data_IF_371489574994
#
_entry.id   IF_371489574994
#
_cell.length_a   1.000
_cell.length_b   1.000
_cell.length_c   1.000
_cell.angle_alpha   90.00
_cell.angle_beta   90.00
_cell.angle_gamma   90.00
#
_symmetry.space_group_name_H-M   'P 1'
#
loop_
_entity.id
_entity.type
_entity.pdbx_description
1 polymer ?
#
# COMPACT_ATOMS: atom_id res chain seq x y z
N UNK A 1 2.13 30.25 3.08
CA UNK A 1 2.43 28.48 2.68
C UNK A 1 0.82 27.78 2.68
N UNK A 2 -0.13 28.07 2.58
CA UNK A 2 -1.92 27.54 2.84
C UNK A 2 -2.40 26.70 1.58
N UNK A 3 -1.35 27.45 0.78
CA UNK A 3 -1.93 26.61 -0.60
C UNK A 3 -2.24 25.38 -0.84
N UNK A 4 -3.47 24.43 -1.33
CA UNK A 4 -4.01 23.33 -1.15
C UNK A 4 -3.64 22.61 -1.84
N UNK A 5 -2.98 23.02 -2.85
CA UNK A 5 -2.59 22.40 -3.59
C UNK A 5 -1.08 21.64 -3.34
N UNK A 6 -0.81 22.24 -2.79
CA UNK A 6 0.69 21.66 -1.94
C UNK A 6 0.15 20.57 -0.89
N UNK A 7 -0.87 20.64 -0.71
CA UNK A 7 -1.02 19.33 0.50
C UNK A 7 -1.09 18.06 -0.37
N UNK A 8 -0.70 17.17 0.54
CA UNK A 8 -0.34 15.86 0.25
C UNK A 8 -1.39 14.93 -0.53
N UNK A 9 -2.61 15.66 -0.14
CA UNK A 9 -3.82 15.21 -0.76
C UNK A 9 -4.44 16.43 -1.28
N UNK A 10 -4.31 16.16 -2.44
CA UNK A 10 -5.02 17.23 -3.26
C UNK A 10 -6.51 17.84 -3.01
N UNK A 11 -6.97 18.57 -3.29
CA UNK A 11 -8.09 19.00 -3.49
C UNK A 11 -9.52 18.23 -3.88
N UNK A 12 -10.39 17.50 -3.51
CA UNK A 12 -11.11 16.40 -4.05
C UNK A 12 -10.29 14.80 -3.97
N UNK A 13 -9.42 14.77 -3.59
CA UNK A 13 -8.65 13.44 -3.01
C UNK A 13 -9.71 12.55 -2.29
N UNK A 14 -10.28 11.50 -3.22
CA UNK A 14 -11.32 10.65 -2.18
C UNK A 14 -10.81 9.51 -2.60
N UNK A 15 -10.89 8.16 -1.95
CA UNK A 15 -10.66 6.34 -1.52
C UNK A 15 -12.29 6.21 -1.74
N UNK A 16 -12.39 5.39 -3.32
CA UNK A 16 -13.51 4.50 -2.98
C UNK A 16 -13.73 3.37 -2.35
N UNK A 17 -14.70 3.04 -1.79
CA UNK A 17 -14.82 1.91 -0.68
C UNK A 17 -14.99 0.64 -1.82
N UNK A 18 -14.12 -0.58 -1.21
CA UNK A 18 -14.13 -1.68 -2.24
C UNK A 18 -13.95 -3.20 -0.79
N UNK A 19 -14.54 -4.05 -1.18
CA UNK A 19 -14.45 -5.50 -0.04
C UNK A 19 -12.77 -5.29 0.89
N UNK A 20 -13.05 -5.39 1.79
CA UNK A 20 -11.85 -5.74 2.95
C UNK A 20 -11.80 -7.53 3.16
N UNK A 21 -11.31 -8.40 3.68
CA UNK A 21 -11.01 -9.25 4.60
C UNK A 21 -10.40 -9.13 5.66
N UNK A 22 -9.23 -8.72 6.29
CA UNK A 22 -9.04 -8.08 7.16
C UNK A 22 -9.78 -6.91 8.13
N UNK A 23 -9.68 -7.34 9.46
CA UNK A 23 -10.23 -5.88 10.03
C UNK A 23 -9.26 -4.85 10.22
N UNK A 24 -9.29 -3.81 9.59
CA UNK A 24 -9.13 -2.28 9.63
C UNK A 24 -9.25 -1.45 10.15
N UNK A 25 -10.54 -1.76 11.07
CA UNK A 25 -11.11 -0.84 12.25
C UNK A 25 -10.27 0.12 13.33
N UNK A 26 -9.18 -0.06 13.51
CA UNK A 26 -8.27 0.31 14.15
C UNK A 26 -7.81 2.03 13.12
N UNK A 27 -7.97 2.08 12.10
CA UNK A 27 -7.78 3.17 11.01
C UNK A 27 -8.94 3.90 10.69
N UNK A 28 -9.20 4.81 9.92
CA UNK A 28 -9.81 5.47 9.58
C UNK A 28 -10.45 5.82 7.93
N UNK A 29 -11.35 5.93 7.33
CA UNK A 29 -11.17 6.24 6.11
C UNK A 29 -11.74 5.43 5.35
N UNK A 30 -12.11 4.89 3.78
CA UNK A 30 -12.96 3.98 3.16
C UNK A 30 -12.27 2.70 3.42
N UNK A 31 -12.88 1.50 2.94
CA UNK A 31 -12.39 0.03 2.93
C UNK A 31 -12.22 -0.39 4.14
N UNK A 32 -13.43 -0.12 5.18
CA UNK A 32 -13.18 -0.40 6.63
C UNK A 32 -11.98 0.24 7.20
N UNK A 33 -11.14 1.48 7.06
CA UNK A 33 -10.16 1.67 7.88
C UNK A 33 -8.95 1.44 6.71
N UNK A 34 -9.03 0.39 5.72
CA UNK A 34 -7.75 0.13 5.00
C UNK A 34 -7.23 1.71 4.44
N UNK A 35 -8.05 2.26 4.15
CA UNK A 35 -7.33 3.96 3.33
C UNK A 35 -6.66 4.59 4.36
N UNK A 36 -7.03 4.19 5.24
CA UNK A 36 -5.77 5.34 6.67
C UNK A 36 -4.41 4.18 7.44
N UNK A 37 -5.12 2.99 7.48
CA UNK A 37 -3.57 2.41 7.55
C UNK A 37 -2.39 2.24 6.25
N UNK A 38 -2.92 2.55 4.78
CA UNK A 38 -1.88 2.70 4.06
C UNK A 38 -1.21 4.35 4.18
N UNK A 39 -2.27 5.32 4.23
CA UNK A 39 -2.00 6.47 4.26
C UNK A 39 -0.95 6.91 5.84
N UNK A 40 -0.98 5.91 6.57
CA UNK A 40 0.10 5.93 7.67
C UNK A 40 1.66 6.15 7.00
N UNK A 41 1.62 5.54 5.40
CA UNK A 41 3.17 6.10 5.35
C UNK A 41 3.29 7.42 5.30
N UNK A 42 4.32 8.30 6.12
CA UNK A 42 4.33 9.64 6.14
C UNK A 42 5.84 9.99 5.53
N UNK A 43 6.16 9.41 4.46
CA UNK A 43 7.37 9.40 3.33
C UNK A 43 8.85 9.58 4.32
N UNK A 44 8.86 9.12 5.14
CA UNK A 44 9.77 9.60 6.12
C UNK A 44 11.63 8.77 5.44
N UNK A 45 11.48 7.65 5.16
CA UNK A 45 12.33 7.36 4.50
C UNK A 45 13.00 6.05 5.55
N UNK A 46 12.57 6.10 6.98
CA UNK A 46 13.07 4.94 7.30
C UNK A 46 13.58 3.80 6.71
N UNK A 47 12.48 2.96 5.99
CA UNK A 47 12.99 1.95 5.61
C UNK A 47 13.44 1.77 4.31
N UNK A 48 14.20 2.65 4.12
CA UNK A 48 15.63 2.59 3.18
C UNK A 48 17.03 2.42 3.57
N UNK A 49 17.14 2.14 5.25
CA UNK A 49 18.25 2.07 5.76
C UNK A 49 18.57 0.66 5.28
N UNK A 50 20.48 0.92 5.35
CA UNK A 50 21.10 -0.61 4.36
C UNK A 50 21.37 -1.28 5.81
N UNK A 51 22.13 -0.45 6.35
CA UNK A 51 22.23 -1.17 7.85
C UNK A 51 21.49 -1.15 9.06
N UNK A 52 21.44 -2.35 9.93
CA UNK A 52 20.66 -2.06 10.70
C UNK A 52 19.33 -2.34 10.81
N UNK A 53 18.73 -3.42 11.87
CA UNK A 53 17.50 -4.01 11.85
C UNK A 53 17.34 -4.41 10.72
N UNK A 54 16.54 -5.19 10.33
CA UNK A 54 15.78 -6.08 9.10
C UNK A 54 15.37 -5.15 8.05
N UNK A 55 13.83 -4.31 8.16
CA UNK A 55 13.37 -3.30 7.17
C UNK A 55 14.35 -2.87 6.22
N UNK A 56 14.14 -3.03 4.63
CA UNK A 56 13.40 -3.99 3.86
C UNK A 56 14.68 -5.00 3.38
N UNK A 57 13.97 -5.98 3.25
CA UNK A 57 15.22 -7.32 3.18
C UNK A 57 15.10 -7.25 1.69
N UNK A 58 13.99 -6.91 1.10
CA UNK A 58 14.02 -6.58 -0.65
C UNK A 58 14.51 -5.67 -1.19
N UNK A 59 14.27 -4.58 -0.22
CA UNK A 59 15.08 -3.01 -1.04
C UNK A 59 16.52 -3.27 -0.76
N UNK A 60 17.15 -3.82 0.33
CA UNK A 60 18.60 -3.97 0.40
C UNK A 60 19.02 -4.60 -0.47
N UNK A 61 18.38 -5.26 -0.55
CA UNK A 61 19.33 -6.18 -2.80
C UNK A 61 19.02 -5.07 -3.92
N UNK A 62 17.86 -4.81 -3.70
CA UNK A 62 17.80 -4.30 -5.00
C UNK A 62 17.56 -2.87 -5.33
N UNK A 63 17.73 -2.14 -4.01
CA UNK A 63 18.14 -0.63 -4.09
C UNK A 63 16.72 -0.03 -5.01
N UNK A 64 16.06 -0.84 -5.23
CA UNK A 64 14.47 0.13 -5.75
C UNK A 64 13.79 0.48 -5.49
N UNK A 65 13.23 2.12 -5.02
CA UNK A 65 12.45 2.77 -3.81
C UNK A 65 11.12 1.35 -4.13
N UNK A 66 10.61 0.99 -5.32
CA UNK A 66 9.53 -0.02 -5.59
C UNK A 66 9.38 -1.21 -4.48
N UNK A 67 10.90 -1.30 -4.17
CA UNK A 67 11.01 -2.46 -3.04
C UNK A 67 11.26 -2.47 -1.70
N UNK A 68 10.44 -0.74 -0.94
CA UNK A 68 10.73 -0.12 0.06
C UNK A 68 8.95 -0.26 0.82
N UNK A 69 9.25 -0.03 1.55
CA UNK A 69 7.72 -0.08 2.46
C UNK A 69 7.33 1.44 1.85
N UNK A 70 7.94 2.27 1.80
CA UNK A 70 7.41 3.66 1.31
C UNK A 70 6.46 3.46 -0.07
N UNK A 71 7.24 3.11 -0.92
CA UNK A 71 7.31 2.63 -2.60
C UNK A 71 5.98 2.01 -2.75
N UNK A 72 6.04 0.70 -1.53
CA UNK A 72 4.90 -0.31 -1.93
C UNK A 72 3.68 0.74 -1.00
N UNK A 73 3.84 1.52 -0.14
CA UNK A 73 2.70 2.21 0.55
C UNK A 73 1.99 3.38 -0.35
N UNK A 74 3.23 3.85 -1.48
CA UNK A 74 2.88 4.98 -2.11
C UNK A 74 2.05 4.30 -3.66
N UNK A 75 2.26 3.12 -4.18
CA UNK A 75 1.41 2.40 -5.19
C UNK A 75 0.07 2.23 -4.97
N UNK A 76 -0.02 2.00 -3.52
CA UNK A 76 -1.24 1.51 -2.92
C UNK A 76 -2.25 2.96 -2.83
N UNK A 77 -1.62 3.77 -2.22
CA UNK A 77 -2.39 5.27 -1.99
C UNK A 77 -2.65 5.87 -3.34
N UNK A 78 -1.79 5.41 -4.41
CA UNK A 78 -2.38 6.19 -5.90
C UNK A 78 -3.08 5.44 -6.28
N UNK A 79 -3.24 3.86 -6.03
CA UNK A 79 -4.01 2.83 -6.77
C UNK A 79 -5.46 3.49 -6.29
N UNK A 80 -5.68 3.31 -4.71
CA UNK A 80 -6.85 3.00 -3.94
C UNK A 80 -7.69 4.43 -4.43
N UNK A 81 -6.81 5.60 -4.65
CA UNK A 81 -7.74 7.01 -5.03
C UNK A 81 -8.28 7.34 -6.43
N UNK A 82 -7.58 6.33 -7.13
CA UNK A 82 -7.97 6.16 -8.54
C UNK A 82 -6.70 6.70 -9.75
N UNK A 83 -5.85 7.43 -9.06
CA UNK A 83 -4.99 7.83 -9.89
C UNK A 83 -3.88 6.93 -10.75
N UNK A 84 -4.06 6.04 -10.22
CA UNK A 84 -3.07 4.90 -11.56
C UNK A 84 -4.36 4.19 -12.45
N UNK A 85 -5.71 4.43 -12.62
CA UNK A 85 -6.91 4.13 -13.19
C UNK A 85 -7.64 3.21 -12.54
N UNK A 86 -9.11 2.42 -12.70
CA UNK A 86 -10.22 1.93 -11.64
C UNK A 86 -9.55 0.25 -11.49
N UNK A 87 -8.71 -0.23 -12.01
CA UNK A 87 -8.39 -2.15 -12.07
C UNK A 87 -7.00 -1.73 -11.14
N UNK A 88 -6.12 -0.50 -10.98
CA UNK A 88 -4.80 -0.60 -10.12
C UNK A 88 -4.72 -1.20 -9.32
N UNK A 89 -5.44 -1.19 -8.48
CA UNK A 89 -5.44 -2.51 -7.18
C UNK A 89 -5.12 -3.80 -7.19
N UNK A 90 -5.69 -4.07 -8.38
CA UNK A 90 -5.11 -5.31 -8.53
C UNK A 90 -4.76 -6.36 -10.00
N UNK A 91 -3.96 -5.08 -10.56
CA UNK A 91 -3.32 -5.15 -11.88
C UNK A 91 -1.89 -5.63 -11.81
N UNK A 92 -0.92 -6.23 -12.63
CA UNK A 92 0.27 -6.60 -12.70
C UNK A 92 1.38 -5.67 -12.35
N UNK A 93 1.02 -4.72 -12.08
CA UNK A 93 1.79 -3.66 -11.53
C UNK A 93 1.69 -3.77 -9.83
N UNK A 94 0.69 -3.92 -9.12
CA UNK A 94 0.48 -3.87 -8.09
C UNK A 94 1.16 -5.04 -7.59
N UNK A 95 1.33 -6.22 -8.30
CA UNK A 95 1.69 -7.56 -8.27
C UNK A 95 3.04 -7.47 -8.37
N UNK A 96 3.43 -6.63 -8.94
CA UNK A 96 5.31 -6.36 -9.38
C UNK A 96 5.66 -5.83 -8.06
N UNK A 97 5.29 -4.76 -7.50
CA UNK A 97 5.42 -3.93 -6.38
C UNK A 97 5.37 -4.89 -5.07
N UNK A 98 4.21 -5.91 -4.82
CA UNK A 98 4.36 -6.71 -3.51
C UNK A 98 4.85 -8.08 -3.79
N UNK A 99 5.91 -8.59 -5.40
CA UNK A 99 6.38 -9.96 -5.64
C UNK A 99 7.06 -10.34 -4.52
N UNK A 100 8.45 -9.40 -4.34
CA UNK A 100 8.79 -9.10 -3.13
C UNK A 100 9.02 -9.30 -1.82
N UNK A 101 7.81 -8.85 -1.91
CA UNK A 101 7.70 -8.85 -0.25
C UNK A 101 7.83 -10.12 0.19
N UNK A 102 8.40 -10.92 1.04
CA UNK A 102 8.50 -11.31 2.02
C UNK A 102 7.36 -11.52 3.05
N UNK A 103 6.82 -10.78 4.00
CA UNK A 103 5.66 -10.97 4.18
C UNK A 103 6.82 -11.13 5.87
N UNK A 104 8.07 -10.78 6.67
CA UNK A 104 8.94 -10.13 7.19
C UNK A 104 8.21 -9.57 8.39
N UNK A 105 7.33 -8.77 8.33
CA UNK A 105 7.08 -7.98 9.35
C UNK A 105 7.85 -6.89 10.13
N UNK A 106 8.49 -6.64 9.80
CA UNK A 106 9.77 -5.54 10.38
C UNK A 106 9.44 -4.62 9.61
N UNK A 107 8.62 -4.57 8.88
CA UNK A 107 7.59 -3.05 8.31
C UNK A 107 6.95 -2.22 9.43
N UNK A 108 5.88 -3.41 9.90
CA UNK A 108 4.75 -2.66 11.15
C UNK A 108 5.95 -2.36 12.51
N UNK A 109 6.96 -3.57 12.73
CA UNK A 109 8.01 -3.21 14.41
C UNK A 109 9.16 -1.91 13.85
N UNK A 110 9.44 -1.69 12.57
CA UNK A 110 10.72 -0.93 12.84
C UNK A 110 9.84 0.78 11.67
N UNK A 111 9.00 0.70 11.37
CA UNK A 111 8.60 1.95 10.59
C UNK A 111 8.12 2.71 12.10
N UNK A 112 8.92 4.24 12.23
CA UNK A 112 7.47 5.03 13.14
C UNK A 112 6.10 4.97 13.19
N UNK A 113 5.61 4.89 12.14
CA UNK A 113 4.63 5.30 12.28
C UNK A 113 3.93 3.51 11.81
N UNK A 114 4.47 2.74 11.89
CA UNK A 114 3.43 1.30 12.23
C UNK A 114 2.85 0.88 10.90
N UNK A 115 3.68 0.68 9.86
CA UNK A 115 2.86 0.28 8.45
C UNK A 115 3.20 -0.84 8.47
N UNK A 116 2.08 -2.26 7.93
CA UNK A 116 2.08 -3.03 8.17
C UNK A 116 1.90 -3.81 6.75
N UNK A 117 2.98 -3.92 6.17
CA UNK A 117 3.01 -3.98 4.46
C UNK A 117 2.77 -5.56 4.54
N UNK A 118 2.90 -5.89 5.71
CA UNK A 118 2.21 -7.94 5.56
C UNK A 118 0.70 -7.94 5.88
N UNK A 119 0.31 -7.08 6.39
CA UNK A 119 -1.38 -7.41 6.02
C UNK A 119 -1.94 -6.86 4.87
N UNK A 120 -1.13 -5.63 4.46
CA UNK A 120 -1.88 -4.86 3.15
C UNK A 120 -1.43 -5.89 1.92
N UNK A 121 -0.22 -6.74 1.90
CA UNK A 121 -0.03 -7.61 0.57
C UNK A 121 -0.91 -9.25 1.00
N UNK A 122 -1.13 -9.13 1.87
CA UNK A 122 -2.31 -10.48 2.25
C UNK A 122 -3.94 -9.81 1.66
N UNK A 123 -4.21 -8.45 2.17
CA UNK A 123 -5.42 -8.12 1.67
C UNK A 123 -5.82 -7.76 0.13
N UNK A 124 -4.38 -7.41 -0.82
CA UNK A 124 -4.05 -6.99 -2.08
C UNK A 124 -4.59 -8.29 -2.53
N UNK A 125 -3.96 -9.37 -2.08
CA UNK A 125 -3.50 -10.72 -2.66
C UNK A 125 -5.29 -11.45 -2.81
N UNK A 126 -5.96 -11.17 -1.20
CA UNK A 126 -7.75 -11.53 -1.04
C UNK A 126 -8.38 -10.68 -2.45
N UNK A 127 -8.48 -9.61 -2.61
CA UNK A 127 -8.94 -9.08 -3.72
C UNK A 127 -8.42 -9.30 -4.92
N UNK A 128 -7.31 -9.51 -5.35
CA UNK A 128 -7.20 -10.15 -6.75
C UNK A 128 -7.47 -11.43 -6.85
N UNK A 129 -7.40 -12.32 -6.10
CA UNK A 129 -8.38 -13.53 -6.14
C UNK A 129 -10.18 -13.46 -6.10
N UNK A 130 -10.70 -12.44 -5.76
CA UNK A 130 -12.02 -12.29 -6.54
C UNK A 130 -11.94 -11.62 -7.55
N UNK A 131 -10.93 -11.28 -8.25
CA UNK A 131 -11.10 -11.10 -9.74
C UNK A 131 -10.45 -11.74 -10.53
N UNK A 132 -9.92 -12.51 -9.88
CA UNK A 132 -9.26 -13.85 -10.82
C UNK A 132 -10.57 -15.26 -11.31
N UNK A 133 -11.46 -15.07 -9.98
CA UNK A 133 -12.43 -16.10 -9.68
C UNK A 133 -13.70 -15.93 -9.87
N UNK A 134 -14.02 -14.61 -11.04
CA UNK A 134 -15.25 -14.08 -10.93
C UNK A 134 -15.07 -14.22 -12.45
N UNK A 135 -16.07 -15.15 -12.84
CA UNK A 135 -16.20 -16.41 -14.61
C UNK A 135 -16.92 -14.86 -15.18
N UNK A 136 -17.34 -13.64 -14.56
CA UNK A 136 -18.42 -12.86 -15.04
C UNK A 136 -18.22 -11.67 -15.74
N UNK A 137 -16.44 -11.38 -15.16
CA UNK A 137 -15.91 -10.20 -15.35
C UNK A 137 -15.08 -9.79 -16.50
N UNK A 138 -15.12 -10.40 -17.39
CA UNK A 138 -14.75 -10.16 -18.61
C UNK A 138 -15.81 -9.64 -19.38
N UNK A 139 -16.13 -7.89 -19.50
CA UNK A 139 -17.02 -7.22 -20.76
C UNK A 139 -16.74 -6.02 -21.44
#
# INVERSE_FOLDING_TARGET
MDARDLFRYAPGYQVKDFPTKLDWKAWSGAANGFQGAVEMCNNNGACRKLVGGVMCPSFRITGDEKDSTRGRANILRLAMSGQLGPDAMTSNHMEESLKLCVSCKACKRECPTGVDMSSMKIEINALRLLRTRSPYMIG
#
